data_IF_972573018373
#
_entry.id   IF_972573018373
#
_cell.length_a   1.000
_cell.length_b   1.000
_cell.length_c   1.000
_cell.angle_alpha   90.00
_cell.angle_beta   90.00
_cell.angle_gamma   90.00
#
_symmetry.space_group_name_H-M   'P 1'
#
loop_
_entity.id
_entity.type
_entity.pdbx_description
1 polymer ?
#
# COMPACT_ATOMS: atom_id res chain seq x y z
N UNK A 1 14.60 6.37 0.56
CA UNK A 1 14.73 5.06 0.75
C UNK A 1 13.62 3.81 1.60
N UNK A 2 12.70 3.07 0.81
CA UNK A 2 11.51 2.96 1.61
C UNK A 2 11.98 1.74 2.38
N UNK A 3 11.17 1.16 3.44
CA UNK A 3 11.20 0.03 3.89
C UNK A 3 10.90 -0.81 3.55
N UNK A 4 11.49 -2.29 3.63
CA UNK A 4 10.94 -3.51 3.14
C UNK A 4 11.08 -4.34 3.76
N UNK A 5 10.10 -5.77 3.79
CA UNK A 5 9.90 -7.14 4.84
C UNK A 5 10.26 -8.02 3.70
N UNK A 6 10.90 -9.34 4.07
CA UNK A 6 11.02 -10.60 3.26
C UNK A 6 10.30 -11.36 4.19
N UNK A 7 9.66 -12.36 3.18
CA UNK A 7 8.41 -13.46 4.12
C UNK A 7 9.13 -15.03 3.38
N UNK A 8 8.37 -15.67 4.18
CA UNK A 8 8.98 -17.08 3.02
C UNK A 8 10.35 -17.29 3.02
N UNK A 9 11.24 -16.56 3.86
CA UNK A 9 12.83 -17.22 3.81
C UNK A 9 13.43 -16.26 2.34
N UNK A 10 12.69 -15.64 2.01
CA UNK A 10 13.67 -14.58 0.61
C UNK A 10 12.30 -14.74 -0.88
N UNK A 11 11.28 -15.53 -0.49
CA UNK A 11 10.61 -16.40 -1.63
C UNK A 11 9.72 -15.29 -2.00
N UNK A 12 9.49 -14.09 -1.25
CA UNK A 12 8.34 -12.99 -1.45
C UNK A 12 9.48 -11.74 -0.65
N UNK A 13 9.92 -10.71 -1.35
CA UNK A 13 10.49 -9.08 -0.85
C UNK A 13 9.30 -8.28 -1.21
N UNK A 14 9.03 -7.49 -0.34
CA UNK A 14 8.18 -6.13 -0.31
C UNK A 14 8.42 -5.04 0.01
N UNK A 15 8.72 -4.08 -1.14
CA UNK A 15 9.23 -2.88 -0.46
C UNK A 15 7.92 -1.47 -1.03
N UNK A 16 7.67 -0.38 0.10
CA UNK A 16 7.11 0.34 0.16
C UNK A 16 7.86 1.46 -0.85
N UNK A 17 7.90 1.89 -1.95
CA UNK A 17 8.62 2.86 -3.09
C UNK A 17 8.17 4.59 -2.95
N UNK A 18 6.63 4.49 -2.82
CA UNK A 18 6.38 5.78 -2.02
C UNK A 18 4.80 5.78 -1.97
N UNK A 19 4.40 6.60 -1.07
CA UNK A 19 2.83 6.96 -1.33
C UNK A 19 3.02 7.98 -2.51
N UNK A 20 1.78 7.80 -4.01
CA UNK A 20 1.95 8.40 -4.97
C UNK A 20 1.10 9.24 -4.98
N UNK A 21 0.03 8.82 -4.14
CA UNK A 21 -1.04 9.99 -4.00
C UNK A 21 -1.77 9.96 -2.57
N UNK A 22 -2.18 11.15 -1.67
CA UNK A 22 -3.18 10.85 -0.23
C UNK A 22 -3.62 11.89 -0.02
N UNK A 23 -5.44 11.48 -0.39
CA UNK A 23 -6.43 12.53 -0.57
C UNK A 23 -7.18 11.97 0.52
N UNK A 24 -6.68 11.06 1.24
CA UNK A 24 -7.59 10.26 2.37
C UNK A 24 -8.05 11.13 3.44
N UNK A 25 -9.72 11.47 3.64
CA UNK A 25 -9.83 12.37 4.39
C UNK A 25 -9.10 12.31 6.09
N UNK A 26 -8.37 13.59 6.34
CA UNK A 26 -8.29 13.74 7.42
C UNK A 26 -8.87 13.72 8.65
N UNK A 27 -8.32 13.02 9.49
CA UNK A 27 -9.08 12.63 11.09
C UNK A 27 -9.58 13.72 11.62
N UNK A 28 -9.25 15.37 11.41
CA UNK A 28 -9.64 16.12 12.00
C UNK A 28 -10.41 17.29 11.50
N UNK A 29 -11.21 16.81 10.07
CA UNK A 29 -11.46 17.44 8.98
C UNK A 29 -13.14 16.55 8.78
N UNK A 30 -14.20 17.37 8.38
CA UNK A 30 -15.55 16.74 7.55
C UNK A 30 -15.00 16.37 6.58
N UNK A 31 -15.23 15.53 5.91
CA UNK A 31 -15.54 14.93 4.14
C UNK A 31 -16.67 14.80 3.43
N UNK A 32 -16.49 15.26 2.28
CA UNK A 32 -17.85 15.12 1.45
C UNK A 32 -17.76 13.90 0.98
N UNK A 33 -16.54 13.07 0.63
CA UNK A 33 -15.64 12.15 -0.26
C UNK A 33 -14.88 11.40 0.86
N UNK A 34 -14.71 9.85 1.12
CA UNK A 34 -14.22 9.43 1.92
C UNK A 34 -12.53 9.55 1.66
N UNK A 35 -11.92 9.98 0.17
CA UNK A 35 -10.58 10.25 -0.30
C UNK A 35 -10.17 8.47 -0.90
N UNK A 36 -9.12 8.87 -1.26
CA UNK A 36 -7.71 7.79 -1.74
C UNK A 36 -6.47 8.12 -0.94
N UNK A 37 -5.74 6.89 -0.92
CA UNK A 37 -4.57 6.73 -1.03
C UNK A 37 -3.65 5.61 -2.18
N UNK A 38 -2.65 5.87 -2.70
CA UNK A 38 -1.90 5.39 -3.58
C UNK A 38 -0.49 4.84 -3.20
N UNK A 39 -0.31 3.37 -2.12
CA UNK A 39 0.90 2.74 -1.91
C UNK A 39 1.48 2.29 -3.34
N UNK A 40 2.42 2.66 -3.77
CA UNK A 40 3.49 1.82 -4.72
C UNK A 40 4.25 0.88 -4.21
N UNK A 41 4.27 -0.51 -4.36
CA UNK A 41 5.06 -1.47 -3.79
C UNK A 41 5.72 -2.20 -5.17
N UNK A 42 6.82 -2.07 -4.91
CA UNK A 42 7.82 -2.92 -5.65
C UNK A 42 8.19 -4.30 -4.77
N UNK A 43 7.51 -5.41 -5.55
CA UNK A 43 7.75 -7.04 -5.03
C UNK A 43 8.63 -7.67 -5.89
N UNK A 44 9.16 -8.68 -5.23
CA UNK A 44 9.74 -10.06 -5.55
C UNK A 44 9.78 -11.20 -5.43
N UNK A 45 9.02 -11.88 -6.15
CA UNK A 45 8.48 -13.04 -6.11
C UNK A 45 9.43 -14.20 -6.75
N UNK A 46 9.55 -15.04 -6.30
CA UNK A 46 10.57 -16.58 -6.84
C UNK A 46 11.67 -15.47 -7.57
N UNK A 47 12.17 -14.75 -7.69
CA UNK A 47 13.22 -13.89 -8.01
C UNK A 47 12.55 -12.71 -9.33
N UNK A 48 11.34 -12.49 -9.34
CA UNK A 48 10.90 -11.87 -10.70
C UNK A 48 9.95 -10.36 -9.95
N UNK A 49 10.41 -9.49 -10.51
CA UNK A 49 10.26 -8.18 -9.91
C UNK A 49 8.53 -7.70 -10.51
N UNK A 50 8.03 -7.30 -9.90
CA UNK A 50 6.44 -6.81 -9.63
C UNK A 50 6.42 -5.25 -9.35
N UNK A 51 5.62 -4.60 -10.37
CA UNK A 51 5.18 -2.79 -9.86
C UNK A 51 3.91 -2.65 -9.24
N UNK A 52 2.87 -3.27 -8.15
CA UNK A 52 2.43 -2.81 -7.98
C UNK A 52 1.39 -1.88 -7.33
N UNK A 53 0.25 -1.13 -7.25
CA UNK A 53 -0.28 0.26 -6.66
C UNK A 53 -1.16 -0.53 -6.01
N UNK A 54 -1.64 -0.29 -5.01
CA UNK A 54 -2.76 -0.42 -3.86
C UNK A 54 -3.32 0.60 -3.59
N UNK A 55 -4.55 0.59 -3.47
CA UNK A 55 -5.86 1.26 -2.97
C UNK A 55 -6.15 1.27 -1.63
N UNK A 56 -6.43 2.28 -0.92
CA UNK A 56 -7.00 2.52 0.89
C UNK A 56 -8.29 2.15 0.52
N UNK A 57 -8.79 2.69 -0.69
CA UNK A 57 -10.55 2.80 -0.94
C UNK A 57 -10.54 2.06 -2.36
N UNK A 58 -10.89 0.94 -2.50
CA UNK A 58 -10.62 0.40 -3.67
C UNK A 58 -12.27 -0.07 -4.75
N UNK A 59 -11.42 0.05 -5.63
CA UNK A 59 -13.24 0.54 -6.69
C UNK A 59 -12.72 0.43 -7.42
N UNK A 60 -14.09 0.25 -8.69
CA UNK A 60 -13.62 0.15 -10.31
C UNK A 60 -13.32 1.53 -10.71
N UNK A 61 -13.41 3.09 -9.81
CA UNK A 61 -12.74 4.05 -10.67
C UNK A 61 -11.45 4.60 -9.74
N UNK A 62 -10.59 3.57 -8.72
CA UNK A 62 -9.54 3.68 -8.20
C UNK A 62 -8.79 2.90 -7.96
N UNK A 63 -9.40 1.97 -8.36
CA UNK A 63 -8.36 0.81 -8.48
C UNK A 63 -8.62 -0.42 -7.25
N UNK A 64 -7.85 -1.74 -7.30
CA UNK A 64 -7.54 -2.49 -6.59
C UNK A 64 -7.20 -2.23 -5.15
N UNK A 65 -7.49 -3.11 -4.33
CA UNK A 65 -7.21 -2.94 -2.63
C UNK A 65 -6.81 -4.20 -2.47
N UNK A 66 -5.95 -4.65 -3.48
CA UNK A 66 -5.09 -6.20 -3.47
C UNK A 66 -4.33 -6.47 -4.66
N UNK A 67 -3.58 -7.25 -4.79
CA UNK A 67 -3.31 -7.75 -5.93
C UNK A 67 -2.48 -9.68 -5.62
N UNK A 68 -2.46 -9.91 -6.57
CA UNK A 68 -2.26 -11.52 -7.31
C UNK A 68 -0.59 -11.77 -7.61
N UNK A 69 0.36 -12.43 -6.66
CA UNK A 69 1.50 -12.53 -7.44
C UNK A 69 2.11 -13.60 -7.06
N UNK A 70 2.59 -14.63 -8.17
CA UNK A 70 3.00 -15.82 -8.11
C UNK A 70 1.54 -16.71 -7.17
N UNK A 71 2.11 -17.22 -6.02
CA UNK A 71 1.35 -18.15 -5.12
C UNK A 71 0.76 -17.53 -3.97
N UNK A 72 1.17 -15.65 -4.31
CA UNK A 72 0.65 -15.12 -3.14
C UNK A 72 -0.05 -13.84 -3.13
N UNK A 73 -1.27 -13.57 -2.90
CA UNK A 73 -1.81 -12.71 -2.62
C UNK A 73 -1.79 -11.63 -1.88
N UNK A 74 -1.77 -9.98 -2.35
CA UNK A 74 -1.32 -9.31 -1.37
C UNK A 74 -1.86 -8.17 -0.96
N UNK A 75 -2.85 -8.67 0.24
CA UNK A 75 -4.00 -7.73 0.65
C UNK A 75 -3.77 -5.93 1.10
N UNK A 76 -4.01 -5.10 0.89
CA UNK A 76 -4.04 -3.57 1.56
C UNK A 76 -4.78 -3.85 2.88
N UNK A 77 -4.17 -3.74 4.12
CA UNK A 77 -5.19 -2.98 5.23
C UNK A 77 -4.95 -1.86 5.97
N UNK A 78 -3.59 -1.56 5.56
CA UNK A 78 -3.91 -0.07 6.28
C UNK A 78 -2.56 0.99 5.70
N UNK A 79 -2.42 2.70 5.76
CA UNK A 79 -1.59 3.06 6.01
C UNK A 79 -1.72 4.24 6.93
N UNK A 80 -0.70 4.12 7.38
CA UNK A 80 -0.23 5.23 8.64
C UNK A 80 0.90 6.60 7.86
N UNK A 81 1.28 7.09 8.55
CA UNK A 81 -0.47 7.71 10.05
C UNK A 81 -1.44 8.12 8.97
N UNK A 82 -2.27 8.74 9.74
CA UNK A 82 -3.50 8.85 9.11
C UNK A 82 -3.45 10.68 9.16
N UNK A 83 -3.89 11.08 8.01
CA UNK A 83 -3.76 12.53 7.70
C UNK A 83 -4.06 13.26 8.88
N UNK A 84 -3.60 14.27 8.96
CA UNK A 84 -3.80 15.73 9.65
C UNK A 84 -4.61 17.07 8.51
N UNK A 85 -5.41 17.90 8.94
CA UNK A 85 -5.59 18.84 8.00
C UNK A 85 -4.76 20.12 7.94
N UNK A 86 -3.95 20.18 6.62
CA UNK A 86 -3.06 21.19 6.53
C UNK A 86 -1.64 20.61 6.90
N UNK A 87 -1.21 19.05 7.05
CA UNK A 87 -0.30 18.63 7.60
C UNK A 87 0.33 17.57 6.72
N UNK A 88 1.47 18.32 6.15
CA UNK A 88 2.08 17.20 4.94
C UNK A 88 3.12 16.10 5.20
N UNK A 89 3.41 14.73 5.04
CA UNK A 89 3.22 13.37 5.55
C UNK A 89 4.76 13.83 4.82
N UNK A 90 6.16 13.59 5.69
CA UNK A 90 6.81 12.80 4.32
C UNK A 90 6.92 11.70 3.99
N UNK A 91 7.40 11.50 3.10
CA UNK A 91 7.56 10.08 2.31
C UNK A 91 8.31 8.93 3.01
N UNK A 92 8.78 8.98 4.23
CA UNK A 92 9.81 8.45 5.16
C UNK A 92 8.91 7.85 6.06
N UNK A 93 8.11 8.38 6.52
CA UNK A 93 7.12 8.67 7.23
C UNK A 93 5.84 7.80 7.38
N UNK A 94 5.66 7.02 6.09
CA UNK A 94 4.68 6.15 5.75
C UNK A 94 5.15 5.14 5.68
N UNK A 95 3.78 4.11 7.02
CA UNK A 95 3.96 2.72 7.08
C UNK A 95 2.72 1.99 6.54
N UNK A 96 2.87 1.17 5.80
CA UNK A 96 1.85 0.23 5.20
C UNK A 96 1.67 -1.02 5.71
N UNK A 97 0.82 -1.70 5.98
CA UNK A 97 -0.08 -2.56 6.81
C UNK A 97 -0.31 -3.74 5.50
N UNK A 98 0.33 -4.54 5.16
CA UNK A 98 -0.21 -5.52 4.58
C UNK A 98 -0.31 -7.04 5.07
N UNK A 99 -1.50 -7.91 4.68
CA UNK A 99 -1.98 -8.86 4.94
C UNK A 99 -1.93 -9.93 3.56
N UNK A 100 -0.76 -11.13 4.10
CA UNK A 100 0.14 -12.05 2.81
C UNK A 100 -0.90 -13.07 2.84
N UNK A 101 -1.65 -13.34 2.12
CA UNK A 101 -2.03 -14.97 1.87
C UNK A 101 -1.51 -15.48 0.45
N UNK A 102 -1.93 -17.05 0.87
CA UNK A 102 -1.31 -18.04 0.17
C UNK A 102 -2.57 -18.27 -1.38
N UNK A 103 -2.14 -17.97 -2.38
CA UNK A 103 -3.13 -18.29 -3.29
C UNK A 103 -3.23 -19.63 -3.71
N UNK A 104 -3.87 -20.68 -3.54
CA UNK A 104 -3.66 -21.88 -4.22
C UNK A 104 -3.77 -21.81 -6.17
#
# INVERSE_FOLDING_TARGET
MGEGVELAGGELVIHLTEVADDSRCPTDAVCVWQGDAVAALQVVSAGVEHALRLHTNPGKATGPGHADVGAYRIVFLKLAPEPLAGVSIPQGDYRVTLRIEANP
#
